data_IF_347607849655
#
_entry.id   IF_347607849655
#
_cell.length_a   1.000
_cell.length_b   1.000
_cell.length_c   1.000
_cell.angle_alpha   90.00
_cell.angle_beta   90.00
_cell.angle_gamma   90.00
#
_symmetry.space_group_name_H-M   'P 1'
#
loop_
_entity.id
_entity.type
_entity.pdbx_description
1 polymer ?
#
# COMPACT_ATOMS: atom_id res chain seq x y z
N UNK A 1 -23.01 6.01 -2.90
CA UNK A 1 -22.34 7.62 -3.09
C UNK A 1 -21.68 7.80 -4.53
N UNK A 2 -22.19 9.13 -5.32
CA UNK A 2 -21.57 9.12 -6.75
C UNK A 2 -20.15 8.96 -6.92
N UNK A 3 -19.20 8.33 -7.73
CA UNK A 3 -17.66 8.71 -7.87
C UNK A 3 -17.56 10.10 -8.01
N UNK A 4 -18.14 10.91 -8.06
CA UNK A 4 -17.52 12.68 -7.90
C UNK A 4 -17.47 13.40 -6.55
N UNK A 5 -18.73 12.63 -5.91
CA UNK A 5 -18.43 13.38 -4.27
C UNK A 5 -17.43 12.16 -3.53
N UNK A 6 -16.94 11.01 -3.80
CA UNK A 6 -15.91 10.38 -3.51
C UNK A 6 -14.28 11.00 -3.89
N UNK A 7 -14.44 11.25 -5.13
CA UNK A 7 -13.06 11.68 -5.56
C UNK A 7 -12.68 13.35 -5.11
N UNK A 8 -14.31 14.25 -4.73
CA UNK A 8 -14.07 15.63 -3.70
C UNK A 8 -13.41 15.42 -2.71
N UNK A 9 -14.00 14.41 -1.71
CA UNK A 9 -13.91 13.83 -0.42
C UNK A 9 -12.43 13.54 -0.17
N UNK A 10 -11.93 12.82 -1.40
CA UNK A 10 -10.47 11.79 -1.40
C UNK A 10 -9.50 13.28 -0.51
N UNK A 11 -9.78 13.98 -1.99
CA UNK A 11 -8.94 15.29 -2.22
C UNK A 11 -8.73 16.08 -0.38
N UNK A 12 -10.08 16.28 0.42
CA UNK A 12 -9.64 16.72 1.70
C UNK A 12 -9.27 15.54 3.04
N UNK A 13 -9.49 14.40 2.56
CA UNK A 13 -9.04 13.32 3.45
C UNK A 13 -7.57 13.35 3.74
N UNK A 14 -6.43 13.84 2.60
CA UNK A 14 -5.14 13.70 2.87
C UNK A 14 -4.55 14.72 4.08
N UNK A 15 -4.50 15.62 4.07
CA UNK A 15 -4.38 16.63 4.81
C UNK A 15 -4.52 15.95 6.36
N UNK A 16 -5.91 15.57 7.03
CA UNK A 16 -6.60 15.52 8.09
C UNK A 16 -5.56 14.27 8.54
N UNK A 17 -5.37 12.87 7.07
CA UNK A 17 -4.85 11.71 7.37
C UNK A 17 -3.26 11.78 7.86
N UNK A 18 -2.95 12.64 7.17
CA UNK A 18 -1.21 13.26 7.41
C UNK A 18 -1.47 13.51 8.80
N UNK A 19 -1.99 14.62 9.11
CA UNK A 19 -1.88 15.24 10.58
C UNK A 19 -2.17 14.25 11.44
N UNK A 20 -2.93 13.33 11.52
CA UNK A 20 -3.64 11.90 12.44
C UNK A 20 -2.03 11.36 12.63
N UNK A 21 -1.51 10.95 11.46
CA UNK A 21 -0.16 9.72 11.33
C UNK A 21 0.48 10.44 11.89
N UNK A 22 1.11 11.75 12.04
CA UNK A 22 2.24 12.50 12.19
C UNK A 22 1.54 12.66 13.85
N UNK A 23 0.25 12.73 14.38
CA UNK A 23 0.23 13.20 15.81
C UNK A 23 0.46 11.93 16.67
N UNK A 24 0.37 10.47 15.91
CA UNK A 24 0.23 9.04 16.11
C UNK A 24 1.67 8.23 15.92
N UNK A 25 2.85 9.47 15.95
CA UNK A 25 4.48 9.14 15.51
C UNK A 25 4.54 9.02 16.65
N UNK A 26 4.90 7.98 17.63
CA UNK A 26 5.90 7.93 18.81
C UNK A 26 7.41 8.11 17.98
N UNK A 27 8.32 8.31 19.05
CA UNK A 27 9.12 8.42 19.27
C UNK A 27 10.13 7.71 18.16
N UNK A 28 11.15 7.97 16.69
CA UNK A 28 11.14 7.22 15.93
C UNK A 28 12.37 6.10 16.63
N UNK A 29 12.28 5.04 17.18
CA UNK A 29 12.70 4.39 17.77
C UNK A 29 13.84 3.50 16.68
N UNK A 30 14.44 3.96 15.24
CA UNK A 30 15.26 3.38 14.36
C UNK A 30 14.76 2.54 13.62
N UNK A 31 12.60 1.78 13.61
CA UNK A 31 12.48 0.66 13.20
C UNK A 31 11.03 1.64 13.10
N UNK A 32 10.29 2.53 12.41
CA UNK A 32 9.47 2.71 12.03
C UNK A 32 8.59 1.65 10.57
N UNK A 33 8.70 0.80 10.64
CA UNK A 33 8.46 -0.05 9.23
C UNK A 33 7.31 -0.19 9.38
N UNK A 34 6.00 0.41 7.91
CA UNK A 34 5.27 -0.18 7.92
C UNK A 34 4.86 -1.17 7.10
N UNK A 35 4.82 -2.26 7.58
CA UNK A 35 5.41 -3.24 6.61
C UNK A 35 3.57 -4.12 6.30
N UNK A 36 3.24 -3.42 5.42
CA UNK A 36 2.65 -3.85 4.73
C UNK A 36 2.76 -5.15 3.77
N UNK A 37 1.99 -6.30 4.28
CA UNK A 37 1.59 -7.15 3.96
C UNK A 37 1.92 -7.60 2.24
N UNK A 38 2.76 -8.32 1.85
CA UNK A 38 3.41 -9.05 0.69
C UNK A 38 1.42 -8.85 -0.64
N UNK A 39 1.60 -7.95 -1.18
CA UNK A 39 0.20 -7.81 -2.18
C UNK A 39 0.33 -8.85 -3.46
N UNK A 40 -0.16 -9.76 -3.51
CA UNK A 40 -0.42 -10.71 -4.70
C UNK A 40 -1.21 -10.00 -5.50
N UNK A 41 0.08 -9.68 -6.78
CA UNK A 41 -0.65 -8.79 -7.92
C UNK A 41 -0.94 -10.12 -9.19
N UNK A 42 -0.59 -10.94 -9.22
CA UNK A 42 -1.38 -12.02 -10.08
C UNK A 42 -1.25 -13.36 -9.27
N UNK A 43 -1.72 -14.37 -9.50
CA UNK A 43 -1.42 -15.58 -9.16
C UNK A 43 -0.31 -16.58 -9.70
N UNK A 44 0.08 -17.18 -8.72
CA UNK A 44 1.41 -17.81 -8.73
C UNK A 44 1.69 -18.80 -9.88
N UNK A 45 0.76 -18.94 -10.61
CA UNK A 45 0.69 -19.57 -12.23
C UNK A 45 1.00 -18.66 -13.32
N UNK A 46 0.64 -17.63 -12.90
CA UNK A 46 0.79 -16.49 -14.09
C UNK A 46 1.68 -15.59 -14.18
N UNK A 47 2.88 -15.46 -12.85
CA UNK A 47 3.91 -14.53 -12.58
C UNK A 47 5.00 -14.78 -13.92
N UNK A 48 5.04 -15.76 -14.42
CA UNK A 48 6.16 -15.66 -16.00
C UNK A 48 5.46 -14.85 -17.13
N UNK A 49 3.37 -14.49 -17.13
CA UNK A 49 3.22 -13.97 -18.31
C UNK A 49 2.98 -12.75 -17.64
N UNK A 50 2.93 -12.16 -16.44
CA UNK A 50 2.47 -11.10 -15.62
C UNK A 50 3.17 -10.37 -16.85
N UNK A 51 2.78 -9.08 -17.63
CA UNK A 51 3.59 -7.73 -18.39
C UNK A 51 2.99 -7.01 -17.89
N UNK A 52 1.80 -6.63 -17.04
CA UNK A 52 1.64 -5.53 -16.18
C UNK A 52 2.46 -4.63 -15.03
N UNK A 53 3.25 -5.86 -14.58
CA UNK A 53 3.86 -5.24 -13.49
C UNK A 53 5.54 -6.02 -13.69
N UNK A 54 5.89 -6.57 -15.25
CA UNK A 54 7.16 -6.79 -15.23
C UNK A 54 8.27 -5.35 -14.56
N UNK A 55 8.93 -6.08 -14.02
CA UNK A 55 10.09 -5.02 -13.73
C UNK A 55 9.50 -3.83 -12.03
N UNK A 56 8.30 -3.66 -11.97
CA UNK A 56 7.87 -3.87 -10.61
C UNK A 56 7.66 -4.65 -9.52
N UNK A 57 6.79 -5.52 -10.13
CA UNK A 57 6.46 -6.45 -8.85
C UNK A 57 7.81 -7.72 -8.53
N UNK A 58 8.42 -7.56 -7.91
CA UNK A 58 9.16 -8.84 -7.30
C UNK A 58 8.46 -10.29 -6.28
N UNK A 59 9.13 -11.24 -6.40
CA UNK A 59 8.71 -12.34 -5.37
C UNK A 59 8.80 -11.96 -4.15
N UNK A 60 8.09 -11.39 -3.21
CA UNK A 60 8.72 -11.51 -1.49
C UNK A 60 8.79 -13.04 -0.82
N UNK A 61 9.05 -13.02 0.76
CA UNK A 61 8.86 -13.95 0.87
C UNK A 61 7.36 -13.76 1.58
N UNK A 62 6.49 -14.79 1.96
CA UNK A 62 5.31 -14.70 2.38
C UNK A 62 5.39 -15.73 3.74
N UNK A 63 4.68 -15.42 4.80
CA UNK A 63 4.61 -16.73 5.83
C UNK A 63 4.31 -17.91 5.33
N UNK A 64 3.51 -18.43 4.74
CA UNK A 64 2.97 -19.37 3.73
C UNK A 64 4.28 -19.75 3.49
N UNK A 65 5.26 -19.65 3.04
CA UNK A 65 6.36 -20.25 1.91
C UNK A 65 6.30 -21.20 1.31
#
# INVERSE_FOLDING_TARGET
MSYSRFVYLKKNLFVPLFAYLLDKREEITGIAFIDFPSIDVCHNKRIKRNKVFKGLAKRGKTTSG
#
